data_IF_374008965245
#
_entry.id   IF_374008965245
#
_cell.length_a   1.000
_cell.length_b   1.000
_cell.length_c   1.000
_cell.angle_alpha   90.00
_cell.angle_beta   90.00
_cell.angle_gamma   90.00
#
_symmetry.space_group_name_H-M   'P 1'
#
loop_
_entity.id
_entity.type
_entity.pdbx_description
1 polymer ?
#
# COMPACT_ATOMS: atom_id res chain seq x y z
N UNK A 1 -6.58 -23.74 42.71
CA UNK A 1 -6.51 -22.07 42.20
C UNK A 1 -4.82 -21.49 42.52
N UNK A 2 -4.62 -20.55 41.73
CA UNK A 2 -4.46 -20.00 40.35
C UNK A 2 -3.23 -20.19 39.64
N UNK A 3 -3.48 -20.45 38.36
CA UNK A 3 -1.41 -20.30 37.52
C UNK A 3 -0.72 -19.87 37.89
N UNK A 4 0.52 -19.87 37.89
CA UNK A 4 1.75 -19.04 37.54
C UNK A 4 1.86 -19.29 36.02
N UNK A 5 1.36 -18.53 35.35
CA UNK A 5 2.25 -18.22 33.99
C UNK A 5 3.63 -17.39 33.86
N UNK A 6 4.50 -17.80 33.27
CA UNK A 6 6.02 -17.22 33.21
C UNK A 6 5.77 -15.46 32.58
N UNK A 7 6.00 -14.58 33.29
CA UNK A 7 6.44 -13.08 32.40
C UNK A 7 7.06 -12.96 31.21
N UNK A 8 6.51 -12.09 30.11
CA UNK A 8 6.93 -12.19 29.03
C UNK A 8 8.64 -10.91 29.24
N UNK A 9 9.62 -11.54 28.78
CA UNK A 9 10.76 -10.56 28.86
C UNK A 9 11.21 -9.45 27.77
N UNK A 10 10.01 -8.91 27.43
CA UNK A 10 10.15 -7.87 27.03
C UNK A 10 9.82 -6.57 27.08
N UNK A 11 10.76 -5.10 27.84
CA UNK A 11 9.47 -3.81 27.97
C UNK A 11 9.01 -3.79 27.18
N UNK A 12 7.86 -3.74 27.30
CA UNK A 12 6.73 -3.04 26.27
C UNK A 12 7.00 -1.70 26.26
N UNK A 13 7.56 -1.17 25.28
CA UNK A 13 7.86 0.28 24.61
C UNK A 13 6.54 0.79 23.94
N UNK A 14 6.03 1.50 25.59
CA UNK A 14 4.95 2.52 24.42
C UNK A 14 5.35 3.58 23.47
N UNK A 15 4.44 3.54 22.49
CA UNK A 15 5.36 4.92 22.07
C UNK A 15 4.72 6.11 22.37
N UNK A 16 6.25 7.04 22.07
CA UNK A 16 6.10 8.29 22.66
C UNK A 16 4.93 9.16 22.70
N UNK A 17 3.77 9.37 23.42
CA UNK A 17 2.80 10.09 23.56
C UNK A 17 3.51 11.35 23.18
N UNK A 18 2.55 11.74 22.04
CA UNK A 18 3.34 12.79 21.35
C UNK A 18 2.21 14.33 22.13
N UNK A 19 2.68 15.24 22.14
CA UNK A 19 1.85 16.38 22.64
C UNK A 19 0.77 16.69 21.89
N UNK A 20 -0.41 16.92 22.32
CA UNK A 20 -0.96 17.54 21.91
C UNK A 20 -1.32 18.38 21.13
N UNK A 21 -1.08 18.26 19.77
CA UNK A 21 -0.57 19.56 18.61
C UNK A 21 -2.09 19.91 18.46
N UNK A 22 -2.10 21.77 18.43
CA UNK A 22 -3.45 22.38 18.22
C UNK A 22 -4.31 21.69 17.03
N UNK A 23 -5.18 21.38 17.05
CA UNK A 23 -6.29 20.80 16.01
C UNK A 23 -6.71 21.83 14.75
N UNK A 24 -6.53 23.03 14.86
CA UNK A 24 -6.45 24.08 14.14
C UNK A 24 -5.44 24.23 12.96
N UNK A 25 -4.19 23.48 13.45
CA UNK A 25 -3.11 23.67 12.42
C UNK A 25 -3.78 22.28 11.49
N UNK A 26 -4.20 21.57 11.62
CA UNK A 26 -4.80 20.27 10.75
C UNK A 26 -5.47 20.75 9.80
N UNK A 27 -6.43 21.53 10.39
CA UNK A 27 -7.33 22.31 9.50
C UNK A 27 -6.60 22.99 8.19
N UNK A 28 -6.01 23.79 8.83
CA UNK A 28 -5.17 25.11 7.93
C UNK A 28 -4.14 23.81 7.20
N UNK A 29 -3.62 23.66 7.65
CA UNK A 29 -2.79 21.82 6.69
C UNK A 29 -3.71 21.65 5.29
N UNK A 30 -4.52 21.18 5.45
CA UNK A 30 -5.45 20.58 4.42
C UNK A 30 -6.20 21.36 3.72
N UNK A 31 -6.33 22.50 4.02
CA UNK A 31 -6.72 23.68 3.42
C UNK A 31 -5.74 24.29 2.52
N UNK A 32 -4.60 24.48 2.93
CA UNK A 32 -3.11 24.81 2.02
C UNK A 32 -3.19 22.96 0.76
N UNK A 33 -3.10 22.38 1.40
CA UNK A 33 -2.95 20.59 0.30
C UNK A 33 -4.09 21.24 -0.65
N UNK A 34 -5.25 21.41 -0.32
CA UNK A 34 -6.20 21.48 -1.10
C UNK A 34 -6.14 23.06 -2.09
N UNK A 35 -5.19 23.57 -2.03
CA UNK A 35 -4.27 25.03 -2.61
C UNK A 35 -3.44 24.43 -4.00
N UNK A 36 -2.72 23.78 -3.75
CA UNK A 36 -1.47 23.43 -4.30
C UNK A 36 -1.48 22.38 -5.42
N UNK A 37 -0.96 22.73 -6.50
CA UNK A 37 -1.47 22.19 -8.00
C UNK A 37 -1.85 20.81 -8.26
N UNK A 38 -1.22 19.82 -7.40
CA UNK A 38 -1.14 18.46 -7.11
C UNK A 38 -2.39 18.17 -6.77
N UNK A 39 -2.97 17.12 -7.10
CA UNK A 39 -4.06 16.30 -6.36
C UNK A 39 -3.01 15.29 -5.65
N UNK A 40 -3.83 15.62 -4.49
CA UNK A 40 -2.51 14.55 -3.21
C UNK A 40 -3.73 13.44 -2.48
N UNK A 41 -3.62 12.25 -2.98
CA UNK A 41 -4.34 11.10 -2.76
C UNK A 41 -4.56 11.31 -1.16
N UNK A 42 -5.68 10.74 -0.22
CA UNK A 42 -5.90 11.11 1.30
C UNK A 42 -4.72 10.20 2.21
N UNK A 43 -4.73 8.95 1.61
CA UNK A 43 -3.47 8.25 1.69
C UNK A 43 -2.40 8.20 2.22
N UNK A 44 -1.57 9.22 1.54
CA UNK A 44 -0.32 9.51 1.50
C UNK A 44 -0.28 10.43 2.30
N UNK A 45 -1.43 11.81 2.49
CA UNK A 45 -1.24 12.69 3.44
C UNK A 45 -1.04 11.93 4.66
N UNK A 46 -2.77 11.25 5.01
CA UNK A 46 -2.63 10.31 6.41
C UNK A 46 -0.94 9.84 6.82
N UNK A 47 -0.81 8.78 5.77
CA UNK A 47 0.45 8.19 5.99
C UNK A 47 2.14 9.24 6.20
N UNK A 48 1.91 10.24 5.73
CA UNK A 48 2.93 11.57 6.13
C UNK A 48 2.40 12.12 8.06
N UNK A 49 1.29 12.35 7.92
CA UNK A 49 0.56 12.64 9.25
C UNK A 49 1.21 11.12 10.71
N UNK A 50 0.88 10.14 10.08
CA UNK A 50 1.34 9.33 11.32
C UNK A 50 2.69 8.79 11.53
N UNK A 51 3.44 8.91 10.20
CA UNK A 51 4.70 8.81 10.57
C UNK A 51 5.74 10.33 11.21
N UNK A 52 5.20 11.29 11.52
CA UNK A 52 4.90 12.46 12.28
C UNK A 52 4.20 12.59 13.62
N UNK A 53 3.71 11.32 14.14
CA UNK A 53 3.07 11.07 15.21
C UNK A 53 1.75 11.16 15.44
N UNK A 54 1.26 11.28 14.60
CA UNK A 54 -0.51 11.54 14.53
C UNK A 54 -1.30 9.61 14.86
N UNK A 55 -2.13 9.61 15.13
CA UNK A 55 -2.79 7.99 14.80
C UNK A 55 -4.30 8.38 13.91
N UNK A 56 -4.56 7.13 13.89
CA UNK A 56 -5.10 7.40 12.58
C UNK A 56 -7.11 7.62 13.22
N UNK A 57 -7.03 7.15 14.10
CA UNK A 57 -7.98 7.20 15.12
C UNK A 57 -8.12 8.45 15.34
N UNK A 58 -7.59 9.36 15.38
CA UNK A 58 -7.58 10.84 15.76
C UNK A 58 -8.36 11.51 14.44
N UNK A 59 -8.46 10.52 13.08
CA UNK A 59 -9.02 11.31 11.85
C UNK A 59 -10.80 10.40 11.42
N UNK A 60 -11.59 10.80 11.00
CA UNK A 60 -12.89 10.44 10.28
C UNK A 60 -12.64 10.78 9.10
N UNK A 61 -12.59 9.83 8.18
CA UNK A 61 -12.76 9.65 6.92
C UNK A 61 -14.22 9.88 6.19
N UNK A 62 -14.40 10.54 5.45
CA UNK A 62 -15.94 10.54 5.05
C UNK A 62 -16.03 10.92 3.20
N UNK A 63 -16.36 9.49 2.72
CA UNK A 63 -16.33 9.41 1.14
C UNK A 63 -18.00 10.64 1.10
N UNK A 64 -17.97 11.19 0.05
CA UNK A 64 -19.14 12.44 -0.61
C UNK A 64 -19.45 11.99 -1.80
N UNK A 65 -18.99 10.96 -2.26
CA UNK A 65 -19.21 10.29 -3.94
C UNK A 65 -18.51 10.88 -4.42
N UNK A 66 -18.42 10.09 -5.82
CA UNK A 66 -17.60 10.29 -6.97
C UNK A 66 -18.02 11.97 -8.09
N UNK A 67 -19.69 11.95 -7.97
CA UNK A 67 -20.27 12.93 -8.94
C UNK A 67 -19.02 14.18 -8.85
N UNK A 68 -18.49 14.30 -7.80
CA UNK A 68 -17.57 15.91 -7.48
C UNK A 68 -16.28 15.07 -8.43
N UNK A 69 -15.52 14.18 -8.70
CA UNK A 69 -14.13 13.58 -8.63
C UNK A 69 -13.83 14.07 -9.69
N UNK A 70 -14.79 13.96 -11.11
CA UNK A 70 -14.07 14.51 -12.20
C UNK A 70 -13.56 16.22 -12.20
N UNK A 71 -14.28 16.73 -11.67
CA UNK A 71 -13.05 18.58 -11.49
C UNK A 71 -12.84 19.04 -9.73
N UNK A 72 -13.19 18.03 -8.97
CA UNK A 72 -12.86 18.23 -7.45
C UNK A 72 -11.54 17.10 -7.38
N UNK A 73 -10.60 17.85 -6.82
CA UNK A 73 -9.43 16.67 -6.01
C UNK A 73 -10.03 16.03 -5.00
N UNK A 74 -8.83 14.71 -4.78
CA UNK A 74 -9.53 13.67 -3.50
C UNK A 74 -10.06 14.42 -2.58
N UNK A 75 -9.20 15.47 -1.63
CA UNK A 75 -9.26 15.90 -0.37
C UNK A 75 -10.58 16.87 -0.40
N UNK A 76 -11.33 16.82 -0.08
CA UNK A 76 -12.83 17.58 0.42
C UNK A 76 -12.43 18.58 1.48
N UNK A 77 -13.65 19.12 2.22
CA UNK A 77 -13.51 19.79 3.16
C UNK A 77 -13.62 19.05 4.77
N UNK A 78 -12.67 19.84 5.60
CA UNK A 78 -12.19 19.22 6.58
C UNK A 78 -13.26 19.68 7.80
N UNK A 79 -13.70 19.07 8.63
CA UNK A 79 -14.42 19.60 9.89
C UNK A 79 -13.94 19.24 11.40
N UNK A 80 -14.25 19.63 12.54
CA UNK A 80 -14.07 19.22 13.70
C UNK A 80 -15.18 18.38 13.97
N UNK A 81 -15.41 17.46 14.45
CA UNK A 81 -16.04 16.55 15.02
C UNK A 81 -16.22 16.16 16.38
N UNK A 82 -16.84 16.61 17.23
CA UNK A 82 -16.40 16.07 18.57
C UNK A 82 -17.97 14.60 18.98
N UNK A 83 -17.15 13.65 18.60
CA UNK A 83 -17.28 12.55 18.88
C UNK A 83 -18.46 12.31 20.01
N UNK A 84 -17.88 12.13 21.42
CA UNK A 84 -18.39 11.84 21.89
C UNK A 84 -17.83 13.23 23.63
N UNK A 85 -18.13 13.39 24.67
CA UNK A 85 -18.27 14.45 25.50
C UNK A 85 -17.02 14.40 26.18
N UNK A 86 -16.51 13.38 26.09
CA UNK A 86 -15.04 12.61 27.19
C UNK A 86 -13.92 12.68 26.27
N UNK A 87 -13.91 12.43 25.00
CA UNK A 87 -13.26 12.09 23.55
C UNK A 87 -12.84 13.61 23.13
N UNK A 88 -11.38 13.53 22.73
CA UNK A 88 -10.60 14.58 22.16
C UNK A 88 -11.63 14.80 21.01
N UNK A 89 -11.22 15.75 20.17
CA UNK A 89 -11.97 16.20 18.71
C UNK A 89 -11.50 15.84 17.75
N UNK A 90 -12.11 14.81 16.79
CA UNK A 90 -11.72 14.26 16.09
C UNK A 90 -11.51 15.33 14.82
N UNK A 91 -10.74 14.99 13.67
CA UNK A 91 -10.91 16.07 12.61
C UNK A 91 -11.56 14.97 11.37
N UNK A 92 -12.27 15.69 10.92
CA UNK A 92 -13.61 15.14 10.13
C UNK A 92 -12.31 15.43 8.65
N UNK A 93 -12.47 14.65 7.99
CA UNK A 93 -11.99 14.80 6.49
C UNK A 93 -12.48 14.36 5.44
N UNK A 94 -13.78 14.86 5.00
CA UNK A 94 -14.27 14.72 3.64
C UNK A 94 -13.59 14.19 2.22
N UNK A 95 -13.50 13.12 1.73
CA UNK A 95 -13.25 12.46 0.39
C UNK A 95 -13.95 12.19 -0.66
N UNK A 96 -13.84 12.97 -2.34
CA UNK A 96 -14.61 12.97 -3.26
C UNK A 96 -14.43 11.58 -3.80
N UNK A 97 -14.53 10.44 -2.71
CA UNK A 97 -14.54 8.87 -3.87
C UNK A 97 -16.27 8.39 -2.85
N UNK A 98 -16.04 7.32 -4.21
CA UNK A 98 -17.23 6.58 -3.68
C UNK A 98 -17.14 5.66 -2.26
N UNK A 99 -17.76 6.01 -1.46
CA UNK A 99 -18.25 4.95 -0.18
C UNK A 99 -18.63 3.70 -0.65
N UNK A 100 -18.82 2.77 0.26
CA UNK A 100 -19.72 1.70 0.94
C UNK A 100 -21.26 1.60 0.09
N UNK A 101 -21.79 2.86 0.92
CA UNK A 101 -23.09 3.51 0.40
C UNK A 101 -23.80 3.42 -0.70
N UNK A 102 -22.23 4.30 -1.76
CA UNK A 102 -22.49 4.64 -3.04
C UNK A 102 -22.33 3.48 -4.19
N UNK A 103 -21.51 2.91 -3.34
CA UNK A 103 -21.53 1.01 -4.43
C UNK A 103 -22.17 0.32 -4.38
N UNK A 104 -23.21 0.55 -3.43
CA UNK A 104 -24.48 -0.03 -3.59
C UNK A 104 -25.69 -0.20 -4.23
N UNK A 105 -26.24 -1.42 -4.68
CA UNK A 105 -27.76 -1.27 -4.99
C UNK A 105 -28.20 -0.11 -4.49
N UNK A 106 -29.19 0.95 -5.42
CA UNK A 106 -30.09 2.04 -4.85
C UNK A 106 -31.40 1.29 -4.16
N UNK A 107 -31.55 0.10 -4.58
CA UNK A 107 -32.76 -0.12 -4.12
C UNK A 107 -32.69 -1.24 -2.87
N UNK A 108 -31.37 -1.59 -1.94
CA UNK A 108 -31.58 -1.92 -0.97
C UNK A 108 -31.84 -0.72 -0.14
N UNK A 109 -32.05 0.54 -0.30
CA UNK A 109 -31.96 1.43 0.66
C UNK A 109 -33.50 2.33 0.20
N UNK A 110 -33.39 2.40 -0.86
CA UNK A 110 -34.71 3.66 -1.46
C UNK A 110 -35.78 2.93 -2.40
N UNK A 111 -36.72 2.52 -1.48
CA UNK A 111 -37.74 2.00 -1.76
C UNK A 111 -39.24 3.55 -1.76
N UNK A 112 -39.61 3.79 -2.46
CA UNK A 112 -40.86 4.53 -3.55
C UNK A 112 -41.57 4.70 -1.58
N UNK A 113 -42.08 5.31 -0.85
CA UNK A 113 -42.43 4.75 0.14
C UNK A 113 -44.12 4.70 -0.02
N UNK A 114 -44.87 5.72 -1.15
CA UNK A 114 -45.71 5.86 -1.75
C UNK A 114 -45.65 5.24 -3.06
N UNK A 115 -46.46 3.68 -3.40
CA UNK A 115 -46.63 3.41 -5.07
C UNK A 115 -48.03 4.46 -6.00
N UNK A 116 -48.30 5.27 -5.27
CA UNK A 116 -49.55 6.11 -5.85
C UNK A 116 -48.91 7.48 -5.46
N UNK A 117 -48.41 8.03 -6.79
CA UNK A 117 -47.83 9.63 -6.95
C UNK A 117 -48.77 11.07 -6.73
N UNK A 118 -48.75 11.81 -5.30
CA UNK A 118 -49.26 12.40 -5.15
C UNK A 118 -48.56 13.81 -6.05
N UNK A 119 -49.57 14.23 -6.86
CA UNK A 119 -48.97 15.37 -7.46
C UNK A 119 -48.86 16.72 -6.43
N UNK A 120 -47.75 17.31 -6.28
CA UNK A 120 -48.02 18.71 -5.84
C UNK A 120 -46.49 18.94 -5.28
N UNK A 121 -46.19 20.45 -5.09
CA UNK A 121 -44.76 20.87 -4.29
C UNK A 121 -44.19 20.39 -2.85
N UNK A 122 -45.09 20.13 -2.48
CA UNK A 122 -45.13 19.87 -0.96
C UNK A 122 -44.40 18.15 -0.86
N UNK A 123 -45.56 17.18 -1.06
CA UNK A 123 -45.46 16.02 -0.96
C UNK A 123 -43.77 16.11 -1.60
N UNK A 124 -43.75 16.73 -2.44
CA UNK A 124 -42.36 16.08 -3.08
C UNK A 124 -41.15 16.60 -2.26
N UNK A 125 -41.19 17.58 -1.85
CA UNK A 125 -39.95 18.30 -0.75
C UNK A 125 -40.44 17.60 0.28
N UNK A 126 -41.02 17.17 1.05
CA UNK A 126 -41.26 16.25 2.18
C UNK A 126 -40.13 14.87 1.65
N UNK A 127 -40.80 14.30 0.60
CA UNK A 127 -39.81 12.46 0.00
C UNK A 127 -38.50 12.88 -0.40
N UNK A 128 -38.19 14.47 -0.92
CA UNK A 128 -36.57 14.34 -1.07
C UNK A 128 -36.12 14.38 0.70
N UNK A 129 -36.58 15.73 1.47
CA UNK A 129 -36.42 15.29 3.11
C UNK A 129 -36.09 14.14 3.28
N UNK A 130 -37.18 13.07 3.33
CA UNK A 130 -37.03 11.31 3.76
C UNK A 130 -35.72 10.61 3.08
N UNK A 131 -35.65 10.98 2.17
CA UNK A 131 -34.64 10.35 1.53
C UNK A 131 -33.22 10.89 1.66
N UNK A 132 -33.01 12.34 1.93
CA UNK A 132 -31.94 12.61 2.20
C UNK A 132 -31.78 11.96 3.90
N UNK A 133 -32.34 11.96 4.67
CA UNK A 133 -32.50 11.52 5.89
C UNK A 133 -31.91 9.86 6.31
N UNK A 134 -32.64 9.26 5.23
CA UNK A 134 -32.17 7.93 4.78
C UNK A 134 -30.53 7.61 4.50
N UNK A 135 -30.29 8.32 3.31
CA UNK A 135 -28.79 8.50 2.73
C UNK A 135 -28.20 8.65 4.17
N UNK A 136 -28.00 9.91 4.81
CA UNK A 136 -27.58 10.34 5.84
C UNK A 136 -27.23 9.00 6.83
N UNK A 137 -28.56 8.49 7.56
CA UNK A 137 -28.46 7.44 8.20
C UNK A 137 -28.21 6.46 7.77
N UNK A 138 -27.38 5.95 6.60
CA UNK A 138 -27.02 4.82 5.89
C UNK A 138 -25.48 4.98 5.88
N UNK A 139 -25.16 6.58 5.57
CA UNK A 139 -23.62 6.52 5.45
C UNK A 139 -23.21 6.42 6.78
N UNK A 140 -23.89 7.14 7.76
CA UNK A 140 -23.47 6.86 9.16
C UNK A 140 -23.26 5.28 9.85
N UNK A 141 -24.08 4.19 9.03
CA UNK A 141 -24.31 2.92 9.46
C UNK A 141 -23.26 2.51 8.95
N UNK A 142 -22.61 2.91 7.43
CA UNK A 142 -21.16 1.97 6.92
C UNK A 142 -19.56 2.60 7.40
N UNK A 143 -20.16 3.78 7.91
CA UNK A 143 -18.45 4.69 8.72
C UNK A 143 -17.51 3.49 8.90
N UNK A 144 -18.14 3.04 10.00
CA UNK A 144 -17.35 2.39 10.83
C UNK A 144 -16.39 1.17 9.53
N UNK A 145 -17.31 0.55 9.20
CA UNK A 145 -16.38 -0.29 8.13
C UNK A 145 -15.72 0.56 6.92
N UNK A 146 -16.12 1.42 6.46
CA UNK A 146 -15.36 2.77 5.93
C UNK A 146 -14.30 3.12 6.74
N UNK A 147 -14.13 3.44 7.36
CA UNK A 147 -12.56 3.62 8.63
C UNK A 147 -11.92 3.02 8.34
N UNK A 148 -11.95 1.41 8.46
CA UNK A 148 -11.30 0.57 8.27
C UNK A 148 -10.12 -0.01 6.97
N UNK A 149 -11.50 0.20 6.02
CA UNK A 149 -11.05 -0.07 4.52
C UNK A 149 -9.76 1.39 4.27
N UNK A 150 -10.24 2.41 5.16
CA UNK A 150 -9.19 3.59 4.93
C UNK A 150 -7.77 3.48 5.69
N UNK A 151 -7.95 2.38 6.64
CA UNK A 151 -7.03 2.52 7.76
C UNK A 151 -5.95 1.20 6.75
N UNK A 152 -6.78 0.37 5.74
CA UNK A 152 -5.99 -0.58 5.51
C UNK A 152 -5.16 0.36 3.96
N UNK A 153 -5.85 1.28 3.77
CA UNK A 153 -4.97 2.03 2.53
C UNK A 153 -4.05 2.48 2.69
N UNK A 154 -4.30 3.34 4.24
CA UNK A 154 -3.08 3.93 4.90
C UNK A 154 -1.99 3.23 5.11
N UNK A 155 -2.02 1.94 5.61
CA UNK A 155 -1.02 1.17 5.78
C UNK A 155 -0.74 0.45 4.82
N UNK A 156 -1.38 0.21 3.46
CA UNK A 156 -0.60 0.02 2.18
C UNK A 156 0.30 0.70 1.69
N UNK A 157 0.04 1.97 1.75
CA UNK A 157 0.62 3.49 1.29
C UNK A 157 2.03 3.33 2.02
N UNK A 158 2.25 2.95 3.17
CA UNK A 158 3.28 3.01 4.21
C UNK A 158 3.90 1.77 3.75
N UNK A 159 3.73 0.62 3.12
CA UNK A 159 4.48 -0.14 3.18
C UNK A 159 4.78 -0.30 1.68
N UNK A 160 4.21 0.58 0.73
CA UNK A 160 3.94 1.01 -0.43
C UNK A 160 5.84 2.17 -0.39
N UNK A 161 5.68 2.83 0.72
CA UNK A 161 6.98 3.71 1.01
C UNK A 161 8.10 2.84 1.38
N UNK A 162 7.73 2.17 2.22
CA UNK A 162 8.92 1.37 2.66
C UNK A 162 9.48 0.14 1.54
N UNK A 163 8.95 -0.10 0.90
CA UNK A 163 9.56 -0.56 -0.53
C UNK A 163 10.33 0.15 -0.85
N UNK A 164 10.09 1.37 -1.71
CA UNK A 164 10.55 2.64 -2.46
C UNK A 164 11.82 2.77 -1.60
N UNK A 165 11.46 3.24 -0.32
CA UNK A 165 12.86 3.93 0.17
C UNK A 165 13.86 3.19 0.87
N UNK A 166 13.50 1.76 0.88
CA UNK A 166 14.64 0.97 1.21
C UNK A 166 14.68 -0.40 0.35
N UNK A 167 15.30 -0.18 -0.66
CA UNK A 167 15.85 -1.06 -1.56
C UNK A 167 16.80 -2.00 -0.70
N UNK A 168 17.49 -1.36 0.12
CA UNK A 168 18.12 -2.87 1.28
C UNK A 168 17.27 -3.30 2.46
N UNK A 169 15.69 -2.88 2.56
CA UNK A 169 14.83 -3.72 2.97
C UNK A 169 15.62 -5.79 3.03
N UNK A 170 15.86 -6.24 4.19
CA UNK A 170 16.52 -7.37 4.67
C UNK A 170 15.34 -8.50 3.68
N UNK A 171 14.07 -8.25 3.90
CA UNK A 171 12.64 -9.15 2.83
C UNK A 171 13.05 -8.82 1.42
N UNK A 172 13.28 -7.50 1.05
CA UNK A 172 13.08 -7.30 -0.75
C UNK A 172 14.72 -8.27 -0.87
N UNK A 173 15.55 -8.29 -0.27
CA UNK A 173 16.82 -9.41 -0.67
C UNK A 173 16.42 -10.35 -0.27
N UNK A 174 15.13 -11.10 0.65
CA UNK A 174 15.25 -12.60 0.59
C UNK A 174 14.63 -13.00 -0.39
N UNK A 175 13.22 -11.93 -0.58
CA UNK A 175 12.56 -12.47 -1.59
C UNK A 175 12.89 -13.28 -3.08
N UNK A 176 14.08 -11.87 -3.89
CA UNK A 176 14.66 -11.89 -4.82
C UNK A 176 15.73 -13.18 -4.74
N UNK A 177 16.50 -13.25 -3.57
CA UNK A 177 17.17 -14.27 -3.13
C UNK A 177 16.57 -15.55 -3.44
N UNK A 178 15.40 -15.95 -3.10
CA UNK A 178 14.68 -17.15 -3.21
C UNK A 178 13.97 -17.40 -4.99
N UNK A 179 13.92 -15.81 -4.96
CA UNK A 179 13.70 -15.84 -6.83
C UNK A 179 14.57 -16.87 -7.66
N UNK A 180 15.76 -16.19 -7.15
CA UNK A 180 16.89 -16.78 -7.84
C UNK A 180 17.61 -18.27 -7.09
N UNK A 181 17.00 -18.80 -6.18
CA UNK A 181 17.55 -19.57 -5.84
C UNK A 181 18.93 -18.99 -4.53
N UNK A 182 19.44 -18.45 -4.55
CA UNK A 182 20.31 -18.15 -3.74
C UNK A 182 20.99 -18.33 -2.22
N UNK A 183 19.76 -19.03 -1.59
CA UNK A 183 19.45 -19.07 0.01
C UNK A 183 20.27 -20.09 0.21
N UNK A 184 21.20 -19.22 0.93
CA UNK A 184 22.23 -20.36 1.88
C UNK A 184 23.67 -20.84 0.76
N UNK A 185 23.18 -20.28 -0.33
CA UNK A 185 24.70 -20.63 -1.12
C UNK A 185 25.83 -19.22 -0.95
N UNK A 186 25.56 -18.04 -0.59
CA UNK A 186 26.32 -17.35 -0.02
C UNK A 186 26.14 -16.64 1.29
N UNK A 187 26.91 -15.95 2.12
CA UNK A 187 26.43 -14.63 3.08
C UNK A 187 25.57 -13.41 2.60
N UNK A 188 24.66 -12.94 3.29
CA UNK A 188 23.69 -11.87 3.54
C UNK A 188 24.35 -10.14 2.67
N UNK A 189 25.30 -10.59 2.95
CA UNK A 189 25.90 -9.19 2.21
C UNK A 189 26.48 -9.24 0.93
N UNK A 190 26.46 -10.72 0.38
CA UNK A 190 27.27 -10.91 -1.04
C UNK A 190 26.03 -11.22 -1.83
N UNK A 191 25.23 -11.92 -1.24
CA UNK A 191 24.02 -11.85 -2.16
C UNK A 191 23.05 -10.30 -2.40
N UNK A 192 23.06 -9.23 -1.26
CA UNK A 192 22.89 -8.08 -1.57
C UNK A 192 23.90 -7.40 -2.49
N UNK A 193 24.97 -7.68 -2.68
CA UNK A 193 25.70 -7.11 -3.68
C UNK A 193 25.10 -7.42 -4.85
N UNK A 194 25.24 -8.69 -5.18
CA UNK A 194 24.82 -9.62 -6.40
C UNK A 194 23.84 -9.19 -6.85
N UNK A 195 22.66 -9.20 -5.84
CA UNK A 195 21.22 -8.58 -6.87
C UNK A 195 21.43 -6.91 -6.75
N UNK A 196 22.62 -6.13 -5.99
CA UNK A 196 22.36 -4.62 -6.98
C UNK A 196 22.95 -4.70 -8.09
N UNK A 197 23.78 -5.78 -8.25
CA UNK A 197 25.03 -5.63 -9.64
C UNK A 197 24.23 -6.20 -10.85
N UNK A 198 22.82 -7.23 -10.73
CA UNK A 198 21.96 -8.40 -11.63
C UNK A 198 21.35 -7.07 -12.48
N UNK A 199 20.72 -6.43 -12.14
CA UNK A 199 20.20 -5.72 -13.25
C UNK A 199 20.67 -4.69 -13.79
N UNK A 200 22.25 -4.40 -13.64
CA UNK A 200 23.24 -3.69 -14.27
C UNK A 200 24.07 -4.82 -15.08
N UNK A 201 23.78 -6.23 -14.92
CA UNK A 201 24.56 -7.29 -15.63
C UNK A 201 24.89 -6.99 -17.11
N UNK A 202 23.81 -6.37 -18.18
CA UNK A 202 23.58 -6.09 -19.79
C UNK A 202 24.88 -5.19 -19.93
N UNK A 203 24.82 -3.89 -19.10
CA UNK A 203 26.17 -3.17 -19.31
C UNK A 203 27.33 -4.02 -18.84
N UNK A 204 27.76 -4.46 -17.69
CA UNK A 204 28.93 -5.12 -17.43
C UNK A 204 29.61 -5.98 -18.47
N UNK A 205 28.89 -6.83 -18.90
CA UNK A 205 28.86 -7.86 -20.20
C UNK A 205 29.74 -6.88 -21.39
N UNK A 206 31.14 -7.98 -21.58
CA UNK A 206 31.84 -7.26 -22.53
C UNK A 206 33.20 -6.43 -22.23
N UNK A 207 32.58 -5.64 -20.69
CA UNK A 207 34.18 -5.16 -20.20
C UNK A 207 34.63 -6.00 -19.28
N UNK A 208 35.70 -6.74 -19.14
CA UNK A 208 36.70 -7.36 -18.51
C UNK A 208 37.16 -7.13 -17.26
N UNK A 209 37.43 -5.57 -17.36
CA UNK A 209 37.78 -5.00 -15.81
C UNK A 209 36.60 -5.07 -14.67
N UNK A 210 35.39 -4.23 -15.57
CA UNK A 210 34.04 -4.39 -14.69
C UNK A 210 33.49 -5.35 -14.22
N UNK A 211 34.20 -6.31 -15.20
CA UNK A 211 33.10 -8.14 -14.76
C UNK A 211 34.34 -7.89 -13.52
N UNK A 212 35.71 -8.07 -13.83
CA UNK A 212 36.71 -8.65 -12.76
C UNK A 212 36.09 -7.85 -11.36
N UNK A 213 36.07 -6.73 -11.55
CA UNK A 213 35.71 -5.53 -10.29
C UNK A 213 34.11 -6.14 -9.61
N UNK A 214 33.07 -6.42 -10.53
CA UNK A 214 32.15 -6.69 -9.76
C UNK A 214 32.10 -8.14 -9.17
N UNK A 215 32.66 -9.26 -9.58
CA UNK A 215 32.84 -10.48 -9.24
C UNK A 215 33.71 -10.07 -7.40
N UNK A 216 34.71 -9.15 -7.45
CA UNK A 216 35.76 -8.92 -6.37
C UNK A 216 34.41 -8.22 -5.64
N UNK A 217 33.61 -7.29 -5.76
CA UNK A 217 32.92 -7.13 -5.49
C UNK A 217 31.77 -7.96 -4.37
N UNK A 218 31.39 -8.98 -5.04
CA UNK A 218 30.45 -9.74 -4.93
C UNK A 218 31.18 -10.76 -3.58
N UNK A 219 32.26 -11.40 -4.30
CA UNK A 219 33.12 -12.43 -3.85
C UNK A 219 34.02 -11.93 -2.52
N UNK A 220 34.05 -10.35 -2.84
CA UNK A 220 34.71 -9.50 -0.98
C UNK A 220 36.35 -9.78 -1.28
N UNK A 221 36.76 -10.93 -2.25
CA UNK A 221 38.31 -11.58 -2.34
C UNK A 221 38.80 -11.05 -3.48
N UNK A 222 40.28 -10.89 -4.33
CA UNK A 222 40.45 -10.60 -5.20
C UNK A 222 40.66 -11.54 -6.21
N UNK A 223 40.07 -10.93 -7.46
CA UNK A 223 39.66 -11.96 -8.30
C UNK A 223 40.33 -11.89 -10.04
N UNK A 224 41.10 -12.47 -10.25
CA UNK A 224 42.49 -12.35 -12.03
C UNK A 224 41.60 -13.33 -12.30
N UNK A 225 40.76 -12.58 -13.91
CA UNK A 225 40.59 -13.13 -14.98
C UNK A 225 41.51 -13.86 -16.37
N UNK A 226 41.95 -15.10 -16.18
CA UNK A 226 42.39 -15.44 -17.49
C UNK A 226 41.56 -15.89 -18.71
N UNK A 227 42.21 -15.54 -20.13
CA UNK A 227 41.62 -16.05 -21.11
C UNK A 227 41.96 -17.53 -21.82
N UNK A 228 41.36 -18.34 -21.46
CA UNK A 228 41.47 -19.40 -21.97
C UNK A 228 41.08 -19.48 -23.08
N UNK A 229 41.62 -20.92 -24.79
CA UNK A 229 41.84 -21.16 -25.75
C UNK A 229 40.13 -22.03 -24.98
N UNK A 230 39.83 -21.96 -26.66
CA UNK A 230 38.47 -22.54 -26.67
C UNK A 230 37.92 -24.10 -25.83
N UNK A 231 37.47 -23.78 -25.17
CA UNK A 231 37.02 -26.16 -24.88
C UNK A 231 36.74 -26.45 -25.76
N UNK A 232 37.16 -27.84 -26.59
CA UNK A 232 36.72 -28.61 -27.03
C UNK A 232 35.75 -29.87 -26.78
N UNK A 233 34.46 -29.75 -26.84
CA UNK A 233 33.71 -30.92 -26.46
C UNK A 233 33.49 -31.63 -27.45
N UNK A 234 33.68 -32.59 -27.51
CA UNK A 234 32.87 -34.14 -27.99
C UNK A 234 31.62 -33.86 -28.68
N UNK A 235 31.17 -34.05 -29.71
CA UNK A 235 29.84 -34.05 -29.98
C UNK A 235 29.40 -35.22 -30.03
N UNK A 236 28.56 -35.56 -29.22
CA UNK A 236 27.95 -36.97 -28.63
C UNK A 236 27.47 -37.86 -30.13
N UNK A 237 28.35 -39.21 -30.65
CA UNK A 237 28.52 -39.62 -31.74
C UNK A 237 26.90 -40.34 -31.68
N UNK A 238 25.89 -39.68 -32.44
CA UNK A 238 25.01 -40.54 -32.16
C UNK A 238 25.07 -41.63 -33.26
N UNK A 239 24.71 -43.14 -32.23
CA UNK A 239 24.80 -44.34 -33.05
C UNK A 239 24.07 -44.33 -33.65
N UNK A 240 24.42 -44.88 -34.88
CA UNK A 240 24.06 -45.60 -36.50
C UNK A 240 22.71 -46.47 -35.47
N UNK A 241 21.28 -46.61 -36.14
CA UNK A 241 20.44 -46.99 -35.60
C UNK A 241 20.91 -48.66 -36.41
N UNK A 242 20.92 -49.87 -35.78
CA UNK A 242 21.00 -50.77 -35.22
C UNK A 242 19.57 -51.74 -36.25
N UNK A 243 19.39 -51.97 -37.50
CA UNK A 243 18.85 -52.85 -37.84
C UNK A 243 18.36 -52.56 -38.80
N UNK A 244 17.96 -52.69 -40.33
CA UNK A 244 16.56 -53.22 -41.13
C UNK A 244 17.38 -54.03 -41.80
N UNK A 245 17.18 -55.55 -41.37
CA UNK A 245 16.69 -56.61 -42.54
C UNK A 245 17.46 -56.96 -43.85
N UNK A 246 18.35 -58.30 -43.79
CA UNK A 246 18.56 -58.70 -44.68
C UNK A 246 17.44 -59.53 -45.52
N UNK A 247 16.63 -59.22 -47.07
CA UNK A 247 16.24 -59.92 -47.82
C UNK A 247 16.90 -61.08 -48.31
N UNK A 248 16.81 -62.36 -48.07
CA UNK A 248 16.04 -63.73 -48.93
C UNK A 248 15.80 -64.71 -47.88
#
# INVERSE_FOLDING_TARGET
MPKSSPEPLYPSVQPPVAPARPVSTLQQLFAELRRRPIDLRLEVVLADLLAHGYQFDDFIVRPVSLFARRYRRDLGTTAEEQTDRWSSPKTTVEVHREGLYDALPQELFHHPTDPTPRPGVQPMVEEIQIQRRKEKAARRFFLPLEQEFYRFRVLLEQEERRYMTNLSAQWYNEVLARFWNLEGQLPARQITTLLYLLPLAHRITGDLELTRRCFESVLETPVVLRTVAPLRFATPTVAPAAGVIAAD
#
